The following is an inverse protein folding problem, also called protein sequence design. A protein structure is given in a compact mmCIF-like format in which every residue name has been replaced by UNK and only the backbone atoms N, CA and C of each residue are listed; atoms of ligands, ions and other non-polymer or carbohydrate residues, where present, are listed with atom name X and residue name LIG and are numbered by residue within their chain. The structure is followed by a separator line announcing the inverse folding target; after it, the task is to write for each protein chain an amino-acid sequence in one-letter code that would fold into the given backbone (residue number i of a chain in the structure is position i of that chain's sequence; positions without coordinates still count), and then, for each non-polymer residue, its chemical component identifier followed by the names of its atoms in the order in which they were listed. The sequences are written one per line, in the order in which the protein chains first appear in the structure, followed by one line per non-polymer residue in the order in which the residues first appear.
data_IF_275272272936
#
_entry.id   IF_275272272936
#
_cell.length_a   1.000
_cell.length_b   1.000
_cell.length_c   1.000
_cell.angle_alpha   90.00
_cell.angle_beta   90.00
_cell.angle_gamma   90.00
#
_symmetry.space_group_name_H-M   'P 1'
#
loop_
_entity.id
_entity.type
_entity.pdbx_description
1 polymer ?
#
# COMPACT_ATOMS: atom_id res chain seq x y z
N UNK A 1 8.04 12.10 -8.39
CA UNK A 1 8.62 11.38 -10.27
C UNK A 1 10.17 10.38 -9.41
N UNK A 2 10.33 9.27 -9.05
CA UNK A 2 11.15 8.45 -8.93
C UNK A 2 11.83 7.55 -9.54
N UNK A 3 13.14 7.72 -9.81
CA UNK A 3 13.92 6.47 -10.90
C UNK A 3 13.70 5.26 -10.02
N UNK A 4 13.35 4.02 -10.62
CA UNK A 4 13.59 3.13 -10.10
C UNK A 4 14.36 2.47 -9.18
N UNK A 5 14.28 1.42 -7.73
CA UNK A 5 15.28 1.41 -6.49
C UNK A 5 15.70 2.83 -5.83
N UNK A 6 14.90 4.22 -5.85
CA UNK A 6 14.88 5.13 -4.82
C UNK A 6 14.19 4.44 -3.86
N UNK A 7 13.49 3.53 -3.59
CA UNK A 7 13.03 3.80 -2.16
C UNK A 7 11.33 4.64 -2.08
N UNK A 8 10.59 4.77 -3.35
CA UNK A 8 9.50 5.26 -3.71
C UNK A 8 8.57 4.46 -2.93
N UNK A 9 8.46 3.51 -2.93
CA UNK A 9 7.80 2.29 -1.98
C UNK A 9 7.98 2.57 -0.54
N UNK A 10 8.80 3.05 0.04
CA UNK A 10 9.33 2.93 1.70
C UNK A 10 8.81 4.60 1.49
N UNK A 11 9.31 5.74 0.95
CA UNK A 11 8.48 7.09 1.22
C UNK A 11 6.74 6.44 1.16
N UNK A 12 5.84 6.26 0.31
CA UNK A 12 4.49 5.66 0.50
C UNK A 12 4.48 5.06 2.11
N UNK A 13 5.04 4.25 2.47
CA UNK A 13 4.68 3.59 3.68
C UNK A 13 5.15 4.38 4.67
N UNK A 14 5.87 5.50 4.69
CA UNK A 14 6.43 6.09 5.72
C UNK A 14 5.08 7.71 5.71
N UNK A 15 5.02 7.80 4.29
CA UNK A 15 3.46 8.76 4.54
C UNK A 15 2.19 8.32 5.02
N UNK A 16 2.07 6.90 4.85
CA UNK A 16 0.83 6.37 5.68
C UNK A 16 0.89 6.47 7.04
N UNK A 17 2.08 5.67 7.50
CA UNK A 17 2.26 5.56 8.90
C UNK A 17 2.02 7.09 9.26
N UNK A 18 2.55 8.18 9.07
CA UNK A 18 2.44 9.93 9.51
C UNK A 18 0.80 10.04 9.29
N UNK A 19 -0.17 9.47 8.55
CA UNK A 19 -1.38 9.58 8.20
C UNK A 19 -2.56 8.97 8.84
N UNK A 20 -1.74 8.11 9.02
CA UNK A 20 -2.69 6.61 10.31
C UNK A 20 -2.47 7.36 11.74
N UNK A 21 -1.11 7.51 12.44
CA UNK A 21 -1.06 8.52 13.46
C UNK A 21 -1.87 8.99 13.77
N UNK A 22 -2.68 10.28 12.85
CA UNK A 22 -3.53 11.22 12.50
C UNK A 22 -5.28 10.80 12.69
N UNK A 23 -5.46 9.22 12.88
CA UNK A 23 -6.54 8.79 12.58
C UNK A 23 -7.34 8.98 11.31
N UNK A 24 -6.70 9.44 10.21
CA UNK A 24 -6.51 9.96 8.73
C UNK A 24 -6.90 8.75 7.76
N UNK A 25 -7.82 8.04 7.62
CA UNK A 25 -7.99 7.00 6.16
C UNK A 25 -7.21 7.33 5.20
N UNK A 26 -6.52 6.55 4.75
CA UNK A 26 -5.69 6.59 3.55
C UNK A 26 -5.84 5.67 2.36
N UNK A 27 -6.19 6.38 0.98
CA UNK A 27 -6.72 5.16 -0.15
C UNK A 27 -5.35 5.41 -0.83
N UNK A 28 -5.15 3.99 -1.30
CA UNK A 28 -4.06 4.02 -2.29
C UNK A 28 -4.10 3.08 -3.42
N UNK A 29 -4.10 3.64 -4.61
CA UNK A 29 -4.76 2.51 -5.84
C UNK A 29 -2.89 2.71 -6.73
N UNK A 30 -3.10 1.71 -7.42
CA UNK A 30 -2.07 1.53 -8.64
C UNK A 30 -3.03 0.85 -9.48
N UNK A 31 -2.38 1.24 -10.68
CA UNK A 31 -2.09 0.31 -12.35
C UNK A 31 -2.35 -0.85 -12.66
N UNK A 32 -2.14 -1.99 -11.49
CA UNK A 32 -2.09 -3.16 -11.71
C UNK A 32 -2.37 -4.16 -10.53
N UNK A 33 -2.86 -5.22 -10.21
CA UNK A 33 -2.73 -6.32 -9.45
C UNK A 33 -1.08 -6.28 -8.61
N UNK A 34 -0.33 -6.50 -9.14
CA UNK A 34 1.34 -6.53 -8.71
C UNK A 34 1.50 -5.34 -8.13
N UNK A 35 1.16 -4.50 -8.56
CA UNK A 35 1.39 -3.07 -7.98
C UNK A 35 1.20 -3.16 -6.71
N UNK A 36 -0.24 -3.36 -6.45
CA UNK A 36 -1.11 -3.10 -5.39
C UNK A 36 -0.65 -4.21 -4.30
N UNK A 37 -0.40 -5.62 -4.48
CA UNK A 37 0.22 -6.40 -3.80
C UNK A 37 1.53 -6.17 -3.50
N UNK A 38 2.36 -5.90 -4.13
CA UNK A 38 4.06 -5.09 -3.66
C UNK A 38 3.81 -3.96 -2.76
N UNK A 39 2.70 -2.95 -2.75
CA UNK A 39 2.80 -1.71 -1.79
C UNK A 39 1.72 -2.67 -1.00
N UNK A 40 1.27 -3.42 -0.61
CA UNK A 40 0.42 -4.46 0.48
C UNK A 40 1.16 -4.83 1.04
N UNK A 41 2.43 -5.48 0.48
CA UNK A 41 3.51 -5.99 1.17
C UNK A 41 4.24 -5.34 2.01
N UNK A 42 4.49 -4.36 1.37
CA UNK A 42 5.58 -3.14 1.95
C UNK A 42 4.94 -2.53 3.29
N UNK A 43 3.61 -2.17 2.64
CA UNK A 43 2.93 -1.51 4.03
C UNK A 43 2.73 -2.63 5.81
N UNK A 44 2.43 -3.83 5.54
CA UNK A 44 2.40 -4.39 6.00
C UNK A 44 4.12 -5.22 7.14
N UNK A 45 5.18 -4.99 6.20
CA UNK A 45 6.50 -5.01 6.82
C UNK A 45 6.49 -3.82 7.69
N UNK A 46 5.72 -2.84 7.75
CA UNK A 46 5.52 -1.53 8.54
C UNK A 46 4.36 -1.53 9.77
N UNK A 47 3.93 -2.73 9.58
CA UNK A 47 3.13 -3.00 10.96
C UNK A 47 1.57 -1.49 10.40
N UNK A 48 1.65 -1.03 8.84
CA UNK A 48 0.49 -0.69 9.20
C UNK A 48 -0.93 -1.44 8.36
N UNK A 49 -1.82 -0.67 9.36
CA UNK A 49 -3.54 -1.96 9.28
C UNK A 49 -3.48 -1.53 8.30
N UNK A 50 -3.83 -2.69 7.10
CA UNK A 50 -4.71 -2.22 5.99
C UNK A 50 -6.07 -3.40 5.69
N UNK A 51 -6.65 -2.44 5.02
CA UNK A 51 -7.59 -3.64 3.82
C UNK A 51 -7.40 -3.47 2.33
N UNK A 52 -7.36 -4.33 2.26
CA UNK A 52 -7.47 -4.48 0.44
C UNK A 52 -8.76 -5.26 -0.15
N UNK A 53 -9.03 -4.49 -1.39
CA UNK A 53 -10.26 -4.34 -1.96
C UNK A 53 -9.88 -5.23 -3.22
N UNK A 54 -10.59 -6.22 -3.69
CA UNK A 54 -10.28 -7.33 -4.59
C UNK A 54 -11.43 -7.29 -5.58
N UNK A 55 -11.83 -7.40 -6.20
CA UNK A 55 -13.18 -8.15 -7.01
C UNK A 55 -13.67 -9.35 -7.06
N UNK A 56 -14.71 -9.42 -6.58
CA UNK A 56 -15.09 -11.07 -5.75
C UNK A 56 -14.79 -12.37 -6.91
N UNK A 57 -14.50 -12.40 -7.98
CA UNK A 57 -13.67 -12.90 -8.86
C UNK A 57 -12.13 -13.49 -8.67
N UNK A 58 -11.80 -12.36 -7.69
CA UNK A 58 -10.66 -12.76 -7.76
C UNK A 58 -9.87 -13.35 -5.91
N UNK A 59 -10.70 -13.71 -5.36
CA UNK A 59 -10.84 -14.26 -4.15
C UNK A 59 -10.91 -15.70 -4.56
N UNK A 60 -10.06 -16.61 -4.44
CA UNK A 60 -10.70 -18.19 -4.26
C UNK A 60 -10.34 -18.79 -2.71
N UNK A 61 -10.98 -19.16 -2.21
CA UNK A 61 -11.50 -19.85 -0.98
C UNK A 61 -9.93 -20.86 -0.83
#
# INVERSE_FOLDING_TARGET
LGLPGTGKTTVIAQAVELWSERETPVWITAQSNIAVKNLGGKLCEHNINLKMIVSKEFFVE
#
